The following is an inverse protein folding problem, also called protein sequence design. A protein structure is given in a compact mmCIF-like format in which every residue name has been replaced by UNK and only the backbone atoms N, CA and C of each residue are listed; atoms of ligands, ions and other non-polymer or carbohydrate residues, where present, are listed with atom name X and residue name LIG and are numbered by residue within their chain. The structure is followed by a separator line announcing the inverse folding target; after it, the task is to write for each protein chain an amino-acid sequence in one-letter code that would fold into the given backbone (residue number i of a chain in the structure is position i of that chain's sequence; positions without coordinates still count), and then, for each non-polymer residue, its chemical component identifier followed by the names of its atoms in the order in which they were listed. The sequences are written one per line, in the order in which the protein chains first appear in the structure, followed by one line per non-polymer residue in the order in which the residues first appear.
data_IF_805170633639
#
_entry.id   IF_805170633639
#
_cell.length_a   1.000
_cell.length_b   1.000
_cell.length_c   1.000
_cell.angle_alpha   90.00
_cell.angle_beta   90.00
_cell.angle_gamma   90.00
#
_symmetry.space_group_name_H-M   'P 1'
#
loop_
_entity.id
_entity.type
_entity.pdbx_description
1 polymer ?
#
# COMPACT_ATOMS: atom_id res chain seq x y z
N UNK A 1 -8.63 21.84 10.04
CA UNK A 1 -7.93 22.46 9.47
C UNK A 1 -8.73 22.58 7.88
N UNK A 2 -8.48 23.77 7.34
CA UNK A 2 -8.42 24.42 5.79
C UNK A 2 -7.80 23.73 4.42
N UNK A 3 -8.05 23.08 3.51
CA UNK A 3 -7.39 22.85 2.58
C UNK A 3 -5.85 24.11 2.60
N UNK A 4 -6.46 25.01 3.10
CA UNK A 4 -4.98 26.02 2.42
C UNK A 4 -3.99 25.52 3.60
N UNK A 5 -4.40 25.68 4.97
CA UNK A 5 -3.54 25.62 5.58
C UNK A 5 -3.20 24.12 6.01
N UNK A 6 -3.27 23.38 5.03
CA UNK A 6 -2.42 22.19 4.72
C UNK A 6 -1.62 22.08 3.94
N UNK A 7 -1.83 22.90 2.94
CA UNK A 7 -1.26 23.04 1.70
C UNK A 7 0.04 24.14 2.29
N UNK A 8 -0.26 24.68 3.04
CA UNK A 8 1.05 26.08 3.57
C UNK A 8 1.65 24.98 4.62
N UNK A 9 1.37 23.95 5.39
CA UNK A 9 1.86 23.39 6.46
C UNK A 9 2.29 22.01 5.34
N UNK A 10 2.11 22.04 4.51
CA UNK A 10 2.94 20.90 3.67
C UNK A 10 4.12 21.84 2.99
N UNK A 11 4.27 22.96 2.41
CA UNK A 11 5.59 23.63 2.07
C UNK A 11 6.68 24.38 2.63
N UNK A 12 5.84 24.52 4.55
CA UNK A 12 6.87 24.33 5.57
C UNK A 12 7.72 23.20 5.22
N UNK A 13 7.14 21.96 5.13
CA UNK A 13 7.61 20.73 5.43
C UNK A 13 8.83 21.07 4.89
N UNK A 14 8.55 21.09 3.24
CA UNK A 14 9.50 20.93 2.09
C UNK A 14 10.70 22.31 2.21
N UNK A 15 10.27 23.20 2.57
CA UNK A 15 10.67 24.40 3.31
C UNK A 15 12.10 24.13 3.64
N UNK A 16 11.63 23.35 5.44
CA UNK A 16 12.05 23.13 6.76
C UNK A 16 13.14 22.18 6.23
N UNK A 17 13.04 20.79 5.16
CA UNK A 17 13.48 20.44 4.13
C UNK A 17 15.34 20.77 3.60
N UNK A 18 14.29 21.70 2.69
CA UNK A 18 15.44 22.18 2.23
C UNK A 18 16.61 23.04 3.01
N UNK A 19 15.77 23.64 3.65
CA UNK A 19 17.25 24.97 4.70
C UNK A 19 17.70 24.01 5.62
N UNK A 20 17.23 22.37 6.21
CA UNK A 20 18.27 21.70 6.41
C UNK A 20 19.29 21.06 6.06
N UNK A 21 19.02 20.74 4.67
CA UNK A 21 20.08 20.24 3.69
C UNK A 21 20.87 21.26 3.36
N UNK A 22 20.72 22.29 2.43
CA UNK A 22 21.44 23.76 2.09
C UNK A 22 22.50 24.19 3.84
N UNK A 23 22.26 24.22 4.81
CA UNK A 23 22.70 24.76 5.97
C UNK A 23 23.95 23.77 5.87
N UNK A 24 23.85 22.36 5.45
CA UNK A 24 25.08 21.05 5.72
C UNK A 24 25.63 21.08 4.65
N UNK A 25 25.17 22.16 3.24
CA UNK A 25 25.73 22.70 2.16
C UNK A 25 27.24 22.99 2.46
N UNK A 26 27.75 24.30 3.22
CA UNK A 26 28.89 25.01 3.77
C UNK A 26 29.87 23.83 4.25
N UNK A 27 29.30 23.30 5.45
CA UNK A 27 30.31 22.35 6.16
C UNK A 27 30.48 21.37 5.07
N UNK A 28 30.23 21.08 3.78
CA UNK A 28 30.37 19.63 3.22
C UNK A 28 30.94 20.00 2.43
N UNK A 29 31.09 21.45 1.63
CA UNK A 29 31.86 21.97 0.91
C UNK A 29 33.32 21.99 1.19
N UNK A 30 33.12 22.48 2.50
CA UNK A 30 34.68 22.78 3.26
C UNK A 30 35.18 21.75 3.53
N UNK A 31 34.31 20.28 4.35
CA UNK A 31 35.05 19.09 4.15
C UNK A 31 35.51 18.19 3.44
N UNK A 32 35.04 18.46 1.91
CA UNK A 32 34.97 17.73 0.95
C UNK A 32 35.60 18.18 -0.44
N UNK A 33 35.50 19.66 -0.33
CA UNK A 33 35.69 20.26 -1.53
C UNK A 33 34.31 20.65 -2.42
N UNK A 34 34.68 21.60 -3.25
CA UNK A 34 33.95 21.43 -4.39
C UNK A 34 32.98 21.06 -5.04
N UNK A 35 31.78 20.49 -5.14
CA UNK A 35 30.85 19.88 -5.39
C UNK A 35 31.71 18.93 -7.20
N UNK A 36 31.54 17.63 -7.57
CA UNK A 36 31.45 17.76 -9.05
C UNK A 36 30.61 18.34 -9.92
N UNK A 37 31.23 19.25 -10.62
CA UNK A 37 30.28 19.68 -11.77
C UNK A 37 29.54 18.63 -12.82
N UNK A 38 28.03 18.66 -12.57
CA UNK A 38 27.06 17.76 -13.56
C UNK A 38 27.25 17.83 -15.19
N UNK A 39 27.91 16.84 -15.51
CA UNK A 39 27.56 17.31 -16.89
C UNK A 39 26.47 17.49 -17.26
N UNK A 40 25.88 18.94 -18.55
CA UNK A 40 25.17 19.57 -18.43
C UNK A 40 24.02 18.51 -19.30
N UNK A 41 23.26 18.39 -18.02
CA UNK A 41 21.64 17.21 -18.88
C UNK A 41 21.59 18.35 -19.84
N UNK A 42 20.91 18.99 -20.90
CA UNK A 42 20.22 19.59 -22.09
C UNK A 42 19.25 20.69 -21.06
N UNK A 43 19.53 21.83 -20.80
CA UNK A 43 18.21 23.28 -20.69
C UNK A 43 18.76 24.43 -19.45
N UNK A 44 19.82 23.73 -19.15
CA UNK A 44 20.29 24.90 -17.77
C UNK A 44 21.81 25.61 -17.99
N UNK A 45 22.15 26.91 -18.46
CA UNK A 45 23.34 27.88 -18.77
C UNK A 45 23.39 28.33 -17.63
N UNK A 46 23.57 27.86 -16.18
CA UNK A 46 24.22 28.33 -14.94
C UNK A 46 24.58 26.77 -14.02
N UNK A 47 25.87 27.27 -13.67
CA UNK A 47 26.24 26.39 -12.51
C UNK A 47 26.12 25.88 -11.87
N UNK A 48 24.64 24.57 -11.43
CA UNK A 48 23.76 24.68 -10.60
C UNK A 48 24.99 23.62 -9.53
N UNK A 49 24.91 24.40 -8.54
CA UNK A 49 25.39 23.83 -7.38
C UNK A 49 25.26 22.13 -6.80
N UNK A 50 25.81 21.12 -7.45
CA UNK A 50 25.43 20.04 -7.15
C UNK A 50 25.38 19.15 -6.03
N UNK A 51 23.79 18.96 -5.14
CA UNK A 51 24.35 18.37 -3.79
C UNK A 51 24.57 16.89 -3.89
N UNK A 52 24.62 16.38 -2.94
CA UNK A 52 25.05 15.10 -2.47
C UNK A 52 23.48 14.85 -2.59
N UNK A 53 22.92 13.59 -2.88
CA UNK A 53 21.32 13.02 -2.81
C UNK A 53 21.26 12.50 -1.55
N UNK A 54 20.14 13.05 -0.51
CA UNK A 54 19.98 12.54 1.00
C UNK A 54 19.16 11.08 0.38
N UNK A 55 18.53 10.92 -0.42
CA UNK A 55 17.62 9.93 -0.74
C UNK A 55 18.03 8.47 -0.98
N UNK A 56 19.48 8.52 -1.28
CA UNK A 56 20.12 7.67 -2.18
C UNK A 56 21.24 7.05 -0.99
N UNK A 57 21.55 5.34 -0.53
CA UNK A 57 22.22 4.96 -0.38
C UNK A 57 23.71 5.07 -0.79
N UNK A 58 25.12 5.47 0.47
CA UNK A 58 26.01 5.82 -0.27
C UNK A 58 27.36 4.58 0.55
N UNK A 59 27.91 4.06 -1.10
CA UNK A 59 28.93 3.37 -0.34
C UNK A 59 29.91 4.00 0.12
N UNK A 60 31.06 4.10 1.34
CA UNK A 60 32.24 4.33 1.47
C UNK A 60 32.77 3.80 0.85
N UNK A 61 33.93 4.91 0.28
CA UNK A 61 34.98 4.10 -0.57
C UNK A 61 35.87 3.51 -0.16
N UNK A 62 36.68 4.18 1.52
CA UNK A 62 37.55 3.42 2.24
C UNK A 62 37.37 2.05 3.45
N UNK A 63 35.90 1.78 3.27
CA UNK A 63 35.28 0.64 4.00
C UNK A 63 34.52 -0.31 2.90
N UNK A 64 34.04 0.12 2.32
CA UNK A 64 33.30 -0.47 1.18
C UNK A 64 31.79 -0.87 1.48
N UNK A 65 31.77 -0.45 3.10
CA UNK A 65 30.21 -0.22 3.45
C UNK A 65 29.43 0.32 2.89
N UNK A 66 27.99 -0.16 2.83
CA UNK A 66 27.10 0.80 2.62
C UNK A 66 26.42 1.12 3.82
N UNK A 67 26.12 2.59 3.75
CA UNK A 67 25.32 3.29 4.58
C UNK A 67 24.01 3.89 3.70
N UNK A 68 23.12 3.68 4.88
CA UNK A 68 22.12 3.56 4.76
C UNK A 68 21.36 5.27 4.51
N UNK A 69 20.24 5.40 3.28
CA UNK A 69 20.01 6.75 2.80
C UNK A 69 20.08 8.03 4.25
N UNK A 70 19.94 9.31 4.06
CA UNK A 70 19.56 10.32 5.28
C UNK A 70 18.55 10.11 5.35
N UNK A 71 17.40 10.28 4.86
CA UNK A 71 16.28 9.72 5.23
C UNK A 71 15.38 8.47 4.90
N UNK A 72 15.04 7.60 5.59
CA UNK A 72 14.20 6.66 5.66
C UNK A 72 13.04 7.18 4.31
N UNK A 73 12.90 5.39 3.74
CA UNK A 73 11.75 5.49 2.89
C UNK A 73 10.28 6.12 3.08
N UNK A 74 9.94 5.67 4.26
CA UNK A 74 8.71 6.21 4.21
C UNK A 74 8.95 7.82 4.66
N UNK A 75 9.95 8.50 5.55
CA UNK A 75 9.99 9.81 5.43
C UNK A 75 10.01 10.32 4.06
N UNK A 76 10.59 9.75 2.89
CA UNK A 76 10.93 9.81 1.37
C UNK A 76 9.37 10.44 0.92
N UNK A 77 8.35 8.93 1.38
CA UNK A 77 7.48 9.28 1.01
C UNK A 77 6.23 10.48 0.89
N UNK A 78 6.43 10.50 3.00
CA UNK A 78 6.08 11.69 3.06
C UNK A 78 6.05 13.60 2.63
N UNK A 79 7.50 13.63 2.75
CA UNK A 79 8.34 14.63 1.65
C UNK A 79 7.69 14.56 0.38
N UNK A 80 7.69 14.12 -0.23
CA UNK A 80 7.22 13.37 -1.70
C UNK A 80 5.61 14.03 -1.40
N UNK A 81 4.56 13.35 -0.95
CA UNK A 81 3.13 13.43 -0.86
C UNK A 81 3.21 15.24 -0.37
N UNK A 82 4.30 15.68 0.61
CA UNK A 82 4.07 17.50 1.06
C UNK A 82 4.32 17.72 -0.19
N UNK A 83 5.28 17.83 -1.05
CA UNK A 83 5.37 18.44 -2.27
C UNK A 83 4.77 18.20 -3.11
N UNK A 84 4.26 17.20 -3.79
CA UNK A 84 2.83 17.01 -4.77
C UNK A 84 1.77 18.77 -4.64
N UNK A 85 1.49 17.82 -3.02
CA UNK A 85 0.26 18.47 -2.67
C UNK A 85 0.36 20.08 -2.60
N UNK A 86 1.73 20.66 -2.43
CA UNK A 86 1.90 22.07 -2.25
C UNK A 86 2.40 22.47 -3.77
N UNK A 87 2.80 21.56 -4.56
CA UNK A 87 3.42 21.90 -5.84
C UNK A 87 4.99 22.08 -6.05
N UNK A 88 5.25 21.85 -5.11
CA UNK A 88 7.19 22.04 -5.42
C UNK A 88 7.58 20.80 -5.15
N UNK A 89 6.95 19.56 -6.17
CA UNK A 89 7.90 18.52 -6.50
C UNK A 89 9.16 18.30 -6.76
N UNK A 90 9.45 19.63 -7.94
CA UNK A 90 10.51 19.66 -8.58
C UNK A 90 11.54 20.04 -7.63
N UNK A 91 11.49 20.71 -6.15
CA UNK A 91 12.40 21.26 -5.26
C UNK A 91 13.06 19.84 -4.75
N UNK A 92 12.32 18.60 -4.65
CA UNK A 92 12.78 17.41 -3.62
C UNK A 92 13.67 16.20 -4.81
N UNK A 93 14.69 15.99 -4.46
CA UNK A 93 14.99 15.47 -4.58
C UNK A 93 15.20 13.79 -5.67
N UNK A 94 15.24 13.27 -6.78
CA UNK A 94 15.11 12.22 -7.57
C UNK A 94 15.27 10.84 -6.87
N UNK A 95 14.10 10.24 -6.30
CA UNK A 95 14.32 8.95 -5.57
C UNK A 95 12.82 8.37 -5.75
N UNK A 96 13.24 6.70 -4.80
CA UNK A 96 12.88 5.75 -5.71
C UNK A 96 11.31 5.82 -5.08
N UNK A 97 10.66 6.64 -4.22
CA UNK A 97 9.59 7.00 -3.70
C UNK A 97 8.84 8.32 -4.63
N UNK A 98 9.27 9.13 -5.44
CA UNK A 98 9.45 10.08 -6.45
C UNK A 98 9.09 9.50 -7.95
N UNK A 99 9.77 8.61 -8.30
CA UNK A 99 9.67 7.80 -9.28
C UNK A 99 8.11 7.11 -9.28
N UNK A 100 8.36 6.40 -7.97
CA UNK A 100 7.13 5.21 -8.03
C UNK A 100 5.60 6.29 -7.63
N UNK A 101 6.01 7.77 -7.13
CA UNK A 101 4.24 8.38 -7.58
C UNK A 101 4.30 8.80 -8.70
N UNK A 102 5.06 9.17 -9.61
CA UNK A 102 4.81 9.59 -10.75
C UNK A 102 4.39 8.83 -11.69
N UNK A 103 4.50 7.52 -11.65
CA UNK A 103 4.15 6.64 -12.42
C UNK A 103 2.78 6.23 -12.22
N UNK A 104 2.26 6.37 -11.01
CA UNK A 104 1.00 6.34 -9.70
C UNK A 104 0.06 7.39 -10.83
N UNK A 105 0.42 8.76 -10.77
CA UNK A 105 -0.23 9.64 -10.89
C UNK A 105 -0.27 9.33 -12.89
N UNK A 106 0.47 9.27 -13.34
CA UNK A 106 0.58 8.84 -15.03
C UNK A 106 -0.41 7.61 -15.36
N UNK A 107 -0.36 6.53 -14.71
CA UNK A 107 -1.88 5.57 -14.37
C UNK A 107 -3.03 6.01 -14.23
N UNK A 108 -3.48 7.36 -12.74
CA UNK A 108 -4.84 7.89 -12.99
C UNK A 108 -4.92 8.40 -14.13
N UNK A 109 -3.69 9.48 -14.82
CA UNK A 109 -3.97 10.20 -15.77
C UNK A 109 -4.70 9.30 -17.28
N UNK A 110 -3.82 8.02 -17.30
CA UNK A 110 -4.17 7.10 -18.43
C UNK A 110 -5.62 6.85 -17.88
N UNK A 111 -6.15 6.25 -16.59
CA UNK A 111 -7.28 5.77 -16.46
C UNK A 111 -8.52 6.96 -16.68
N UNK A 112 -8.23 7.95 -16.24
CA UNK A 112 -9.46 8.86 -16.43
C UNK A 112 -9.28 9.22 -18.33
N UNK A 113 -8.52 9.57 -18.87
CA UNK A 113 -8.60 9.44 -20.33
C UNK A 113 -9.19 8.38 -20.94
N UNK A 114 -9.02 7.54 -20.32
CA UNK A 114 -10.19 6.14 -21.16
C UNK A 114 -11.25 6.16 -20.35
N UNK A 115 -12.02 6.66 -19.61
CA UNK A 115 -13.25 6.69 -18.85
C UNK A 115 -13.82 7.75 -19.94
N UNK A 116 -12.96 8.79 -20.04
CA UNK A 116 -13.29 10.33 -20.58
C UNK A 116 -13.80 9.41 -22.51
N UNK A 117 -13.02 8.68 -22.74
CA UNK A 117 -13.08 8.45 -24.58
C UNK A 117 -14.61 8.34 -24.43
N UNK A 118 -15.74 8.28 -25.27
CA UNK A 118 -17.07 8.58 -25.34
C UNK A 118 -17.03 6.52 -25.73
N UNK A 119 -17.53 6.16 -24.63
CA UNK A 119 -18.14 4.85 -25.22
C UNK A 119 -18.77 4.84 -26.33
N UNK A 120 -18.69 4.22 -27.56
CA UNK A 120 -19.17 3.74 -28.66
C UNK A 120 -20.44 3.01 -28.44
N UNK A 121 -21.79 3.22 -28.23
CA UNK A 121 -22.30 1.89 -27.98
C UNK A 121 -22.61 1.23 -28.94
N UNK A 122 -21.78 0.21 -29.09
CA UNK A 122 -22.00 -1.34 -29.98
C UNK A 122 -23.18 -1.54 -29.58
N UNK A 123 -24.19 -1.63 -30.24
CA UNK A 123 -25.07 -2.60 -30.63
C UNK A 123 -25.90 -3.41 -29.28
N UNK A 124 -26.25 -2.60 -28.07
CA UNK A 124 -26.42 -3.72 -27.02
C UNK A 124 -27.70 -3.25 -26.57
N UNK A 125 -28.90 -2.71 -27.68
CA UNK A 125 -29.77 -2.16 -27.54
C UNK A 125 -30.99 -3.55 -27.01
N UNK A 126 -30.98 -4.62 -27.56
CA UNK A 126 -32.08 -5.52 -27.09
C UNK A 126 -31.80 -6.49 -25.73
N UNK A 127 -30.46 -6.55 -25.35
CA UNK A 127 -30.19 -7.41 -24.35
C UNK A 127 -30.46 -6.72 -22.63
N UNK A 128 -30.64 -5.55 -23.16
CA UNK A 128 -30.36 -4.39 -21.35
C UNK A 128 -32.19 -3.99 -21.18
N UNK A 129 -32.76 -4.15 -22.05
CA UNK A 129 -34.37 -4.07 -22.00
C UNK A 129 -34.76 -5.54 -20.44
N UNK A 130 -34.14 -6.71 -21.16
CA UNK A 130 -35.29 -7.78 -20.70
C UNK A 130 -34.61 -7.91 -19.49
N UNK A 131 -33.23 -7.60 -18.95
CA UNK A 131 -32.68 -7.83 -17.90
C UNK A 131 -33.26 -6.78 -16.46
N UNK A 132 -33.41 -5.87 -17.04
CA UNK A 132 -34.09 -4.45 -16.39
C UNK A 132 -35.23 -4.95 -15.59
N UNK A 133 -36.26 -5.53 -16.55
CA UNK A 133 -37.47 -5.92 -16.10
C UNK A 133 -37.29 -6.98 -14.82
N UNK A 134 -36.77 -7.75 -15.09
CA UNK A 134 -36.39 -8.71 -13.88
C UNK A 134 -35.55 -8.26 -12.90
N UNK A 135 -34.87 -7.41 -12.65
CA UNK A 135 -34.41 -6.55 -11.09
C UNK A 135 -35.30 -5.52 -10.70
N UNK A 136 -36.13 -5.16 -11.18
CA UNK A 136 -36.97 -4.02 -10.31
C UNK A 136 -37.83 -5.11 -9.55
N UNK A 137 -38.69 -6.55 -10.11
CA UNK A 137 -39.28 -6.87 -8.66
C UNK A 137 -38.66 -8.16 -7.84
N UNK A 138 -37.37 -7.84 -7.44
CA UNK A 138 -36.36 -8.32 -6.53
C UNK A 138 -36.03 -7.06 -5.40
N UNK A 139 -35.85 -6.15 -6.08
CA UNK A 139 -35.82 -4.62 -5.54
C UNK A 139 -36.97 -4.24 -4.87
N UNK A 140 -38.33 -3.97 -4.96
CA UNK A 140 -39.77 -3.66 -4.15
C UNK A 140 -39.62 -5.05 -2.66
N UNK A 141 -39.82 -6.40 -3.13
CA UNK A 141 -39.52 -7.36 -2.11
C UNK A 141 -38.17 -6.80 -0.92
N UNK A 142 -37.22 -6.61 -1.42
CA UNK A 142 -36.48 -5.89 -0.41
C UNK A 142 -36.58 -4.70 0.44
N UNK A 143 -37.40 -4.34 -0.37
CA UNK A 143 -37.42 -2.66 -0.22
C UNK A 143 -38.79 -2.43 1.46
N UNK A 144 -39.56 -3.76 0.86
CA UNK A 144 -40.14 -4.02 1.76
C UNK A 144 -40.11 -5.16 2.87
N UNK A 145 -39.31 -5.55 3.06
CA UNK A 145 -38.32 -6.86 4.10
C UNK A 145 -37.69 -5.24 5.03
N UNK A 146 -37.50 -4.54 4.41
CA UNK A 146 -36.32 -3.56 5.18
C UNK A 146 -36.77 -2.66 5.83
N UNK A 147 -38.08 -2.04 4.90
CA UNK A 147 -39.21 -1.47 5.85
C UNK A 147 -40.19 -2.06 7.28
N UNK A 148 -39.80 -3.59 6.96
CA UNK A 148 -40.39 -4.14 8.33
C UNK A 148 -39.60 -4.73 9.54
N UNK A 149 -38.12 -4.31 9.10
CA UNK A 149 -37.30 -4.82 9.82
C UNK A 149 -36.94 -3.37 10.81
N UNK A 150 -37.07 -2.25 9.81
CA UNK A 150 -37.33 -1.10 10.84
C UNK A 150 -38.53 -0.28 11.52
N UNK A 151 -39.67 -0.89 10.86
CA UNK A 151 -40.57 -0.97 12.15
C UNK A 151 -40.67 -1.65 13.55
N UNK A 152 -39.91 -2.91 13.32
CA UNK A 152 -39.49 -4.20 14.25
C UNK A 152 -39.10 -3.05 15.68
N UNK A 153 -37.52 -2.51 14.70
CA UNK A 153 -36.08 -1.70 15.28
C UNK A 153 -37.18 -0.78 16.17
N UNK A 154 -37.98 0.03 15.47
CA UNK A 154 -38.97 1.23 16.34
C UNK A 154 -39.72 1.14 17.47
N UNK A 155 -40.39 -0.42 17.40
CA UNK A 155 -41.00 -0.66 18.60
C UNK A 155 -40.20 -1.26 19.77
N UNK A 156 -38.89 -1.59 19.57
CA UNK A 156 -37.64 -2.20 20.35
C UNK A 156 -37.04 -1.27 20.87
N UNK A 157 -36.68 0.17 20.52
CA UNK A 157 -36.40 1.24 21.03
C UNK A 157 -36.11 1.77 22.47
N UNK A 158 -38.15 1.80 22.86
CA UNK A 158 -38.02 2.50 24.27
C UNK A 158 -37.63 1.14 25.40
N UNK A 159 -37.43 0.00 25.23
CA UNK A 159 -37.25 -1.08 25.74
C UNK A 159 -35.78 -0.75 25.95
N UNK A 160 -34.87 -0.72 25.02
CA UNK A 160 -33.26 -0.68 25.16
C UNK A 160 -33.11 1.12 25.73
N UNK A 161 -33.76 1.77 25.55
CA UNK A 161 -33.76 3.10 26.42
C UNK A 161 -34.08 2.97 27.69
N UNK A 162 -34.73 1.86 28.71
CA UNK A 162 -34.86 1.08 29.92
C UNK A 162 -33.89 0.34 30.45
N UNK A 163 -32.70 -0.30 29.35
CA UNK A 163 -32.20 -0.69 30.05
C UNK A 163 -30.72 0.32 30.21
N UNK A 164 -30.56 1.07 29.08
CA UNK A 164 -29.77 2.23 29.54
C UNK A 164 -30.12 3.40 30.23
N UNK A 165 -30.95 3.21 30.93
CA UNK A 165 -31.41 4.08 32.30
C UNK A 165 -30.80 3.13 33.85
N UNK A 166 -30.22 2.15 33.66
CA UNK A 166 -29.90 0.98 34.89
C UNK A 166 -28.30 1.58 34.92
N UNK A 167 -28.40 3.24 35.02
CA UNK A 167 -26.77 3.44 35.61
C UNK A 167 -25.90 2.99 36.92
N UNK A 168 -24.67 2.95 37.33
CA UNK A 168 -23.68 2.96 38.62
C UNK A 168 -24.51 4.13 39.82
N UNK A 169 -25.72 4.14 39.78
CA UNK A 169 -26.57 4.81 40.76
C UNK A 169 -26.17 3.99 41.98
N UNK A 170 -25.10 4.26 43.27
CA UNK A 170 -24.82 3.97 44.16
C UNK A 170 -23.39 4.26 44.33
N UNK A 171 -22.97 5.37 44.10
CA UNK A 171 -21.80 6.72 44.59
C UNK A 171 -21.80 8.03 44.73
N UNK A 172 -21.76 8.24 45.58
CA UNK A 172 -22.31 10.11 45.85
C UNK A 172 -21.55 10.67 44.96
N UNK A 173 -21.81 12.05 44.59
CA UNK A 173 -21.36 13.16 43.84
C UNK A 173 -20.03 13.38 44.68
N UNK A 174 -20.19 13.54 45.60
CA UNK A 174 -18.84 13.48 46.30
C UNK A 174 -17.65 12.80 46.18
N UNK A 175 -17.88 11.94 46.35
CA UNK A 175 -16.40 10.53 46.41
C UNK A 175 -16.46 10.57 44.50
N UNK A 176 -17.40 11.14 43.55
CA UNK A 176 -16.56 10.86 42.12
C UNK A 176 -16.30 11.94 42.10
N UNK A 177 -16.32 13.01 42.59
CA UNK A 177 -15.50 14.27 42.56
C UNK A 177 -14.12 14.29 43.39
N UNK A 178 -14.07 13.99 44.54
CA UNK A 178 -13.01 13.85 45.28
C UNK A 178 -11.48 12.63 44.27
N UNK A 179 -12.38 11.57 43.84
CA UNK A 179 -11.76 11.08 43.06
C UNK A 179 -11.16 11.53 41.65
N UNK A 180 -11.95 12.13 41.15
CA UNK A 180 -11.35 13.00 39.79
C UNK A 180 -10.16 14.30 39.86
N UNK A 181 -10.49 14.86 41.22
CA UNK A 181 -9.43 15.78 41.89
C UNK A 181 -8.47 15.07 42.53
N UNK A 182 -8.34 13.82 42.90
CA UNK A 182 -7.10 13.36 42.97
C UNK A 182 -6.17 12.84 42.10
N UNK A 183 -7.05 12.20 40.73
CA UNK A 183 -6.56 11.93 39.85
C UNK A 183 -5.83 13.14 38.90
N UNK A 184 -6.51 14.05 39.13
CA UNK A 184 -5.70 15.38 38.18
C UNK A 184 -4.64 16.08 39.18
N UNK A 185 -4.43 15.76 40.07
CA UNK A 185 -3.16 16.54 41.13
C UNK A 185 -2.15 15.23 40.96
N UNK A 186 -2.52 14.19 40.75
CA UNK A 186 -1.41 13.01 40.57
C UNK A 186 -0.78 12.96 38.68
N UNK A 187 -1.76 13.73 37.88
CA UNK A 187 -1.44 13.71 36.32
C UNK A 187 -0.82 14.97 36.46
N UNK A 188 -1.00 16.19 37.45
CA UNK A 188 0.00 17.48 37.37
C UNK A 188 1.34 17.33 37.79
N UNK A 189 1.45 16.80 38.97
CA UNK A 189 2.84 16.20 38.95
C UNK A 189 3.84 15.13 38.42
N UNK A 190 3.00 14.26 37.79
CA UNK A 190 4.13 13.38 36.49
C UNK A 190 4.30 14.35 34.80
N UNK A 191 3.74 15.45 34.90
CA UNK A 191 3.96 16.46 33.70
C UNK A 191 5.19 17.60 34.53
N UNK A 192 5.05 17.58 35.57
CA UNK A 192 6.24 18.68 36.30
C UNK A 192 7.80 18.07 36.57
N UNK A 193 7.94 16.35 36.55
CA UNK A 193 8.46 15.08 36.57
C UNK A 193 9.36 15.24 35.09
N UNK A 194 8.52 15.34 34.27
CA UNK A 194 8.56 15.52 32.83
C UNK A 194 9.12 16.74 31.76
N UNK A 195 8.73 17.73 32.49
CA UNK A 195 9.30 18.81 32.20
C UNK A 195 10.59 18.97 32.69
N UNK A 196 10.94 18.68 33.78
CA UNK A 196 12.01 18.46 34.72
C UNK A 196 13.30 17.90 33.92
N UNK A 197 12.76 16.68 33.72
CA UNK A 197 13.81 15.71 32.58
C UNK A 197 14.14 16.54 31.44
N UNK A 198 13.51 17.18 30.17
CA UNK A 198 13.56 18.05 29.21
C UNK A 198 14.55 18.83 29.34
N UNK A 199 14.61 20.06 30.54
CA UNK A 199 15.08 21.12 30.76
C UNK A 199 17.11 20.28 31.18
N UNK A 200 16.88 19.41 31.62
CA UNK A 200 18.25 19.27 32.46
C UNK A 200 18.84 17.88 31.07
N UNK A 201 18.17 17.79 29.52
CA UNK A 201 18.39 17.11 28.53
C UNK A 201 19.42 18.59 27.34
N UNK A 202 18.94 19.89 27.35
CA UNK A 202 18.88 20.51 26.70
C UNK A 202 20.19 21.53 27.67
N UNK A 203 20.50 21.98 28.88
CA UNK A 203 21.83 22.28 29.45
C UNK A 203 23.20 21.53 28.45
N UNK A 204 23.10 20.24 28.52
CA UNK A 204 24.28 19.51 28.16
C UNK A 204 24.92 19.97 26.53
N UNK A 205 24.25 20.75 25.84
CA UNK A 205 24.11 21.10 24.60
C UNK A 205 24.99 22.36 24.22
N UNK A 206 26.20 23.15 25.40
CA UNK A 206 26.85 24.17 24.84
C UNK A 206 28.23 23.77 24.91
N UNK A 207 28.81 23.39 23.62
CA UNK A 207 30.54 23.33 23.12
C UNK A 207 30.25 23.75 22.01
N UNK A 208 29.16 23.97 21.01
CA UNK A 208 29.57 24.44 19.55
C UNK A 208 29.25 26.14 19.42
N UNK A 209 28.96 27.14 20.20
CA UNK A 209 29.38 28.58 19.80
C UNK A 209 30.50 29.07 19.25
N UNK A 210 31.73 28.63 19.24
CA UNK A 210 33.08 29.31 19.22
C UNK A 210 33.28 28.91 17.70
N UNK A 211 33.06 28.06 17.44
CA UNK A 211 33.79 27.56 15.98
C UNK A 211 32.70 28.50 14.68
N UNK A 212 31.84 29.47 15.03
CA UNK A 212 31.02 29.91 13.87
C UNK A 212 31.81 31.27 13.69
N UNK A 213 32.07 31.85 14.35
CA UNK A 213 32.91 33.26 14.08
C UNK A 213 34.02 33.57 12.76
N UNK A 214 34.15 32.55 12.49
CA UNK A 214 35.90 32.42 10.97
C UNK A 214 34.74 32.55 9.71
N UNK A 215 33.47 31.90 9.63
CA UNK A 215 32.74 31.36 8.87
C UNK A 215 32.63 32.83 7.32
N UNK A 216 33.37 32.75 6.18
CA UNK A 216 32.95 33.70 5.36
C UNK A 216 31.39 34.15 4.82
N UNK A 217 30.52 34.35 5.02
CA UNK A 217 29.09 34.44 4.98
C UNK A 217 29.09 34.30 3.61
N UNK A 218 28.20 32.57 3.02
CA UNK A 218 28.53 32.38 1.72
C UNK A 218 26.82 32.81 0.97
N UNK A 219 26.92 33.32 -0.31
CA UNK A 219 25.89 34.06 -0.48
C UNK A 219 24.15 33.29 0.32
N UNK A 220 23.58 33.88 0.41
CA UNK A 220 22.21 33.40 0.83
C UNK A 220 21.60 32.62 -0.36
N UNK A 221 21.98 31.41 -0.52
CA UNK A 221 20.90 30.32 -1.16
C UNK A 221 19.49 30.60 -0.84
N UNK A 222 18.58 31.29 -2.31
CA UNK A 222 17.43 31.42 -1.65
C UNK A 222 16.45 29.66 -1.55
N UNK A 223 15.67 29.48 -0.66
CA UNK A 223 15.59 28.54 -0.60
C UNK A 223 14.43 27.76 -1.66
N UNK A 224 13.76 28.94 -3.05
CA UNK A 224 13.35 28.06 -4.06
C UNK A 224 14.33 27.62 -5.16
N UNK A 225 15.90 28.53 -5.25
CA UNK A 225 16.92 27.86 -6.32
C UNK A 225 17.01 26.52 -6.76
N UNK A 226 16.57 26.18 -7.54
CA UNK A 226 17.07 25.42 -8.45
C UNK A 226 18.36 24.54 -7.95
N UNK A 227 18.16 23.37 -7.56
CA UNK A 227 19.42 22.63 -6.76
C UNK A 227 19.57 21.63 -7.64
N UNK A 228 20.71 21.24 -8.24
CA UNK A 228 20.96 19.80 -8.50
C UNK A 228 21.27 18.71 -7.72
N UNK A 229 20.83 17.70 -8.15
CA UNK A 229 21.17 16.83 -6.94
C UNK A 229 22.49 15.70 -7.55
N UNK A 230 23.68 15.64 -6.82
CA UNK A 230 24.57 14.60 -7.21
C UNK A 230 23.73 12.95 -7.02
N UNK A 231 24.36 12.12 -7.70
CA UNK A 231 24.07 10.60 -7.60
C UNK A 231 22.46 10.39 -8.75
N UNK A 232 22.80 9.53 -9.74
CA UNK A 232 21.59 8.78 -10.09
C UNK A 232 20.85 8.04 -9.39
N UNK A 233 19.47 8.01 -9.28
CA UNK A 233 18.86 7.08 -8.59
C UNK A 233 18.62 5.97 -9.73
N UNK A 234 19.14 4.78 -9.94
CA UNK A 234 18.62 3.79 -11.36
C UNK A 234 17.79 2.77 -10.73
N UNK A 235 16.40 2.66 -11.11
CA UNK A 235 15.37 1.99 -10.97
C UNK A 235 16.21 0.73 -10.99
N UNK A 236 15.12 -0.17 -10.51
CA UNK A 236 15.89 -1.47 -10.32
C UNK A 236 14.64 -1.82 -11.60
N UNK A 237 15.15 -2.44 -12.86
CA UNK A 237 14.27 -3.15 -14.05
C UNK A 237 14.25 -4.07 -13.21
N UNK A 238 12.77 -4.73 -12.72
CA UNK A 238 12.19 -5.74 -12.70
C UNK A 238 10.60 -5.75 -13.19
N UNK A 239 10.22 -7.00 -13.83
CA UNK A 239 8.76 -7.08 -14.46
C UNK A 239 7.86 -6.31 -13.46
N UNK A 240 6.67 -5.51 -14.20
CA UNK A 240 6.16 -4.24 -13.79
C UNK A 240 6.54 -3.09 -12.50
N UNK A 241 7.83 -3.09 -12.69
CA UNK A 241 8.43 -1.61 -12.32
C UNK A 241 7.56 -0.53 -13.04
N UNK A 242 7.34 -1.03 -14.64
CA UNK A 242 6.89 0.47 -15.49
C UNK A 242 5.61 0.64 -14.84
N UNK A 243 4.86 -0.35 -14.39
CA UNK A 243 3.66 0.04 -13.76
C UNK A 243 3.67 0.35 -12.69
N UNK A 244 4.58 0.47 -11.81
CA UNK A 244 4.56 0.67 -10.29
C UNK A 244 3.95 -0.14 -9.62
N UNK A 245 3.17 -0.94 -10.25
CA UNK A 245 2.61 -2.88 -9.44
C UNK A 245 3.74 -3.56 -9.49
N UNK A 246 4.39 -3.66 -8.71
CA UNK A 246 5.45 -4.58 -8.70
C UNK A 246 5.27 -5.68 -7.80
N UNK A 247 4.52 -5.82 -7.04
CA UNK A 247 3.22 -6.92 -6.40
C UNK A 247 2.68 -7.55 -7.90
N UNK A 248 2.39 -8.82 -8.08
CA UNK A 248 1.33 -9.22 -9.10
C UNK A 248 2.08 -9.15 -10.69
N UNK A 249 3.22 -8.65 -10.84
CA UNK A 249 3.59 -8.55 -12.26
C UNK A 249 4.70 -9.48 -12.40
N UNK A 250 4.20 -10.16 -13.36
CA UNK A 250 5.03 -11.85 -13.65
C UNK A 250 4.89 -12.90 -13.40
N UNK A 251 3.78 -12.52 -12.25
CA UNK A 251 3.32 -13.91 -11.35
C UNK A 251 2.40 -14.40 -12.46
N UNK A 252 2.67 -15.55 -12.95
CA UNK A 252 1.30 -16.42 -13.81
C UNK A 252 -0.10 -17.00 -12.76
N UNK A 253 0.29 -17.01 -11.06
CA UNK A 253 -0.86 -17.65 -10.55
C UNK A 253 -0.81 -16.60 -9.00
N UNK A 254 -1.69 -15.47 -9.28
CA UNK A 254 -1.80 -14.68 -8.38
C UNK A 254 -3.15 -14.10 -8.41
N UNK A 255 -4.35 -15.28 -7.60
CA UNK A 255 -5.40 -14.98 -6.87
C UNK A 255 -6.26 -15.47 -6.10
N UNK A 256 -6.68 -15.00 -4.83
CA UNK A 256 -7.14 -15.55 -3.61
C UNK A 256 -8.70 -15.76 -4.48
N UNK A 257 -8.89 -16.48 -5.39
CA UNK A 257 -9.77 -17.51 -6.03
C UNK A 257 -10.39 -18.80 -5.20
N UNK A 258 -11.66 -19.07 -5.27
CA UNK A 258 -11.83 -20.01 -4.62
C UNK A 258 -11.11 -21.23 -5.30
N UNK A 259 -10.55 -22.77 -4.62
CA UNK A 259 -10.22 -23.74 -6.18
C UNK A 259 -10.92 -24.11 -6.56
N UNK A 260 -12.22 -24.08 -6.81
CA UNK A 260 -13.04 -24.38 -7.62
C UNK A 260 -13.30 -23.50 -8.72
N UNK A 261 -12.94 -22.44 -8.83
CA UNK A 261 -13.01 -21.54 -10.10
C UNK A 261 -11.50 -21.73 -10.76
N UNK A 262 -10.60 -21.79 -10.21
CA UNK A 262 -9.16 -21.75 -10.88
C UNK A 262 -9.14 -23.28 -11.77
N UNK A 263 -10.32 -24.50 -10.77
CA UNK A 263 -10.35 -25.59 -11.36
C UNK A 263 -11.24 -25.93 -12.52
N UNK A 264 -12.33 -24.98 -12.81
CA UNK A 264 -13.20 -25.05 -13.17
C UNK A 264 -13.23 -25.54 -14.70
N UNK A 265 -12.48 -24.16 -15.20
CA UNK A 265 -12.08 -24.38 -16.81
C UNK A 265 -11.39 -25.43 -17.05
N UNK A 266 -10.29 -26.14 -16.39
CA UNK A 266 -9.56 -27.77 -16.20
C UNK A 266 -10.70 -28.86 -16.35
N UNK A 267 -11.86 -28.56 -14.99
CA UNK A 267 -12.65 -29.60 -15.35
C UNK A 267 -13.91 -29.41 -16.09
N UNK A 268 -13.94 -28.67 -17.03
CA UNK A 268 -14.98 -28.38 -17.79
C UNK A 268 -14.30 -28.78 -19.26
N UNK A 269 -12.98 -28.71 -19.43
CA UNK A 269 -11.99 -29.14 -20.89
C UNK A 269 -12.29 -30.85 -20.67
N UNK A 270 -11.15 -31.14 -19.66
CA UNK A 270 -11.60 -32.84 -19.22
C UNK A 270 -12.84 -33.95 -18.95
N UNK A 271 -13.74 -33.10 -18.84
CA UNK A 271 -15.37 -33.19 -18.76
C UNK A 271 -16.04 -33.35 -20.39
N UNK A 272 -15.33 -32.23 -20.98
CA UNK A 272 -15.78 -31.96 -22.59
C UNK A 272 -14.81 -33.60 -22.81
N UNK A 273 -13.42 -33.49 -22.99
CA UNK A 273 -12.87 -34.60 -23.63
C UNK A 273 -13.58 -36.20 -23.00
N UNK A 274 -13.48 -35.88 -21.75
CA UNK A 274 -14.23 -37.41 -21.76
C UNK A 274 -15.84 -37.67 -21.99
N UNK A 275 -16.59 -36.49 -22.20
CA UNK A 275 -17.68 -36.92 -23.07
C UNK A 275 -17.62 -37.09 -24.21
N UNK A 276 -16.54 -36.57 -25.18
CA UNK A 276 -16.37 -36.94 -26.68
C UNK A 276 -16.12 -37.98 -26.65
N UNK A 277 -15.66 -38.95 -25.68
CA UNK A 277 -14.98 -40.90 -26.06
C UNK A 277 -15.60 -41.46 -25.30
N UNK A 278 -16.97 -40.97 -24.78
CA UNK A 278 -17.62 -41.60 -23.95
C UNK A 278 -18.52 -42.80 -24.51
N UNK A 279 -18.40 -42.63 -25.40
CA UNK A 279 -18.63 -44.13 -26.58
C UNK A 279 -17.96 -45.66 -26.46
N UNK A 280 -16.97 -45.00 -26.90
CA UNK A 280 -15.61 -45.49 -26.51
C UNK A 280 -15.63 -46.25 -25.43
N UNK A 281 -15.33 -45.23 -24.26
CA UNK A 281 -14.86 -46.00 -23.05
C UNK A 281 -16.08 -47.13 -22.40
N UNK A 282 -17.42 -46.59 -22.87
CA UNK A 282 -18.73 -47.56 -22.80
C UNK A 282 -18.16 -48.76 -23.30
N UNK A 283 -17.82 -48.53 -24.67
CA UNK A 283 -17.46 -50.31 -25.40
C UNK A 283 -16.13 -50.99 -24.82
N UNK A 284 -15.12 -50.15 -24.34
CA UNK A 284 -14.28 -50.77 -23.91
C UNK A 284 -14.44 -51.12 -22.80
N UNK A 285 -15.43 -50.49 -21.56
CA UNK A 285 -15.89 -51.05 -20.66
C UNK A 285 -16.67 -52.28 -20.40
N UNK A 286 -17.85 -52.61 -21.52
CA UNK A 286 -18.41 -53.92 -21.56
C UNK A 286 -17.44 -54.88 -22.24
N UNK A 287 -16.53 -54.87 -23.19
CA UNK A 287 -15.70 -55.75 -23.33
C UNK A 287 -14.74 -56.20 -22.36
N UNK A 288 -14.07 -55.54 -21.74
CA UNK A 288 -13.39 -55.55 -20.75
C UNK A 288 -14.17 -56.76 -19.28
N UNK A 289 -15.81 -56.30 -19.47
CA UNK A 289 -15.92 -57.35 -18.28
C UNK A 289 -16.62 -58.38 -19.00
N UNK A 290 -17.26 -58.91 -19.98
CA UNK A 290 -17.56 -59.59 -21.08
C UNK A 290 -16.31 -60.58 -21.61
N UNK A 291 -15.56 -60.14 -21.04
CA UNK A 291 -13.88 -60.97 -21.44
C UNK A 291 -13.91 -61.37 -19.89
N UNK A 292 -13.95 -61.43 -19.33
CA UNK A 292 -13.84 -61.68 -17.63
C UNK A 292 -14.93 -61.98 -16.97
N UNK A 293 -16.42 -62.40 -17.89
CA UNK A 293 -17.85 -63.19 -17.32
C UNK A 293 -17.22 -65.07 -17.51
N UNK A 294 -17.42 -65.30 -15.98
CA UNK A 294 -17.44 -66.85 -15.77
C UNK A 294 -17.89 -67.69 -16.97
N UNK A 295 -16.96 -68.33 -17.71
CA UNK A 295 -18.14 -69.15 -18.96
C UNK A 295 -18.78 -70.13 -17.81
N UNK A 296 -20.33 -70.58 -18.18
CA UNK A 296 -20.53 -71.21 -16.91
C UNK A 296 -20.19 -73.03 -17.68
N UNK A 297 -19.93 -73.23 -18.57
CA UNK A 297 -19.58 -74.16 -19.19
C UNK A 297 -18.03 -74.52 -19.10
N UNK A 298 -17.20 -73.61 -18.50
CA UNK A 298 -15.72 -73.75 -18.47
C UNK A 298 -15.57 -74.72 -17.31
N UNK A 299 -15.07 -75.97 -16.84
CA UNK A 299 -14.90 -76.38 -15.96
C UNK A 299 -14.31 -75.51 -14.72
N UNK A 300 -14.46 -75.66 -13.38
CA UNK A 300 -14.02 -74.78 -12.04
C UNK A 300 -12.32 -74.27 -12.64
N UNK A 301 -11.56 -73.50 -12.50
CA UNK A 301 -10.30 -73.54 -12.62
C UNK A 301 -9.41 -73.78 -11.40
N UNK A 302 -10.01 -74.42 -10.75
CA UNK A 302 -9.48 -74.70 -9.28
C UNK A 302 -9.82 -76.25 -8.99
N UNK A 303 -8.77 -77.23 -9.26
CA UNK A 303 -8.64 -78.26 -9.25
C UNK A 303 -7.47 -78.11 -8.18
N UNK A 304 -7.35 -77.87 -7.13
CA UNK A 304 -6.32 -78.39 -6.30
C UNK A 304 -5.74 -79.90 -6.42
N UNK A 305 -4.60 -80.19 -7.07
CA UNK A 305 -3.85 -81.29 -7.24
C UNK A 305 -4.41 -82.02 -5.77
N UNK A 306 -4.71 -83.25 -6.61
CA UNK A 306 -5.11 -84.61 -4.80
C UNK A 306 -4.14 -84.38 -4.35
N UNK A 307 -4.03 -84.18 -3.09
CA UNK A 307 -2.92 -84.74 -2.44
C UNK A 307 -3.15 -85.83 -2.52
N UNK A 308 -1.38 -86.29 -3.17
CA UNK A 308 -0.82 -87.87 -3.21
C UNK A 308 -0.91 -88.13 -1.71
N UNK A 309 -1.63 -89.51 -1.84
CA UNK A 309 -1.22 -89.94 0.04
C UNK A 309 0.27 -90.75 0.03
N UNK A 310 1.34 -90.12 0.39
CA UNK A 310 2.62 -90.70 0.65
C UNK A 310 2.48 -92.25 0.53
#
# INVERSE_FOLDING_TARGET
MTPQQLKQAALGSVQAFRNRELRGLVRHLQKFGPLSETTPSTSSTSPSLALPNPFIPKKNAKTGRWHEPKYSLRRQAELVRKAIFSGTADLVPPGPKKDAFQLRLDRLKQEKLMTELPFEPYVQGTIISEARATFNKHSEEKAKSVAKILEMRAKLRPFEEEINKLSYENLTEAEAEAYIEKKSKIDRKADDFRYAAYDHQMRVGYRDRELNRVIPKLPAVEWDETVSWAGEYKPRNVPGAQLGIRLYAGKKRMFKGHRWERQKLGLLKRRAMLMRDMKDRVRNYKEYYKKRKPNPLKPSRYTKPPKLPF
#
